data_IF_876007010693
#
_entry.id   IF_876007010693
#
_cell.length_a   1.000
_cell.length_b   1.000
_cell.length_c   1.000
_cell.angle_alpha   90.00
_cell.angle_beta   90.00
_cell.angle_gamma   90.00
#
_symmetry.space_group_name_H-M   'P 1'
#
loop_
_entity.id
_entity.type
_entity.pdbx_description
1 polymer ?
#
# COMPACT_ATOMS: atom_id res chain seq x y z
N UNK A 1 -16.15 5.97 18.43
CA UNK A 1 -17.00 4.17 17.92
C UNK A 1 -16.70 4.54 16.51
N UNK A 2 -16.38 3.41 15.68
CA UNK A 2 -16.94 3.33 14.02
C UNK A 2 -17.47 2.34 13.49
N UNK A 3 -18.32 2.44 12.61
CA UNK A 3 -19.05 0.90 11.93
C UNK A 3 -19.15 0.92 10.89
N UNK A 4 -18.34 0.00 10.28
CA UNK A 4 -17.97 -0.50 9.14
C UNK A 4 -19.17 -0.97 8.41
N UNK A 5 -19.35 -1.13 7.29
CA UNK A 5 -20.06 -1.99 6.61
C UNK A 5 -19.59 -3.28 6.40
N UNK A 6 -17.89 -3.39 5.87
CA UNK A 6 -17.36 -4.82 5.88
C UNK A 6 -16.06 -4.68 6.76
N UNK A 7 -15.61 -5.99 7.83
CA UNK A 7 -14.20 -5.97 8.06
C UNK A 7 -13.97 -7.00 7.80
N UNK A 8 -12.39 -7.66 8.00
CA UNK A 8 -11.93 -8.80 7.58
C UNK A 8 -11.44 -9.30 9.32
N UNK A 9 -12.21 -10.22 9.87
CA UNK A 9 -11.21 -10.18 11.64
C UNK A 9 -10.46 -11.37 11.04
N UNK A 10 -9.53 -11.52 11.60
CA UNK A 10 -8.30 -12.67 12.04
C UNK A 10 -8.77 -13.81 12.50
N UNK A 11 -8.67 -14.64 11.96
CA UNK A 11 -9.33 -15.93 12.63
C UNK A 11 -10.78 -16.06 12.70
N UNK A 12 -11.52 -14.66 12.12
CA UNK A 12 -13.06 -15.28 12.28
C UNK A 12 -13.72 -15.11 10.90
N UNK A 13 -12.60 -14.17 9.70
CA UNK A 13 -12.97 -14.20 8.61
C UNK A 13 -13.97 -12.66 8.16
N UNK A 14 -14.40 -12.41 7.15
CA UNK A 14 -15.68 -11.55 6.77
C UNK A 14 -16.67 -11.41 7.27
N UNK A 15 -17.13 -10.08 7.83
CA UNK A 15 -18.20 -9.79 8.95
C UNK A 15 -18.56 -7.98 8.18
N UNK A 16 -20.30 -8.04 8.12
CA UNK A 16 -21.10 -7.46 7.78
C UNK A 16 -20.99 -6.36 9.25
N UNK A 17 -21.44 -5.08 9.07
CA UNK A 17 -22.09 -4.28 10.03
C UNK A 17 -21.15 -4.21 11.42
N UNK A 18 -19.95 -4.61 11.36
CA UNK A 18 -19.45 -4.43 12.50
C UNK A 18 -18.94 -2.65 13.06
N UNK A 19 -19.33 -2.82 14.36
CA UNK A 19 -19.07 -1.79 15.41
C UNK A 19 -18.17 -2.21 15.90
N UNK A 20 -17.07 -1.02 16.65
CA UNK A 20 -15.83 -1.00 16.81
C UNK A 20 -15.66 -0.43 17.72
N UNK A 21 -15.05 0.35 18.56
CA UNK A 21 -14.25 1.21 19.48
C UNK A 21 -12.84 1.80 18.00
N UNK A 22 -12.95 3.19 18.22
CA UNK A 22 -12.07 3.92 16.63
C UNK A 22 -10.86 3.37 17.31
N UNK A 23 -10.31 3.21 18.82
CA UNK A 23 -8.85 3.48 18.76
C UNK A 23 -8.79 1.74 18.96
N UNK A 24 -9.49 0.74 19.23
CA UNK A 24 -8.89 -0.32 18.99
C UNK A 24 -9.11 -0.71 17.51
N UNK A 25 -9.94 -0.10 16.58
CA UNK A 25 -10.45 -0.39 15.23
C UNK A 25 -8.77 -0.28 14.52
N UNK A 26 -8.03 1.28 14.98
CA UNK A 26 -7.08 1.62 14.39
C UNK A 26 -6.04 0.71 14.59
N UNK A 27 -5.90 0.98 16.35
CA UNK A 27 -4.83 -0.55 16.64
C UNK A 27 -4.72 -1.68 15.95
N UNK A 28 -5.97 -2.14 16.09
CA UNK A 28 -5.50 -3.82 15.16
C UNK A 28 -5.48 -3.54 13.95
N UNK A 29 -6.29 -3.04 12.87
CA UNK A 29 -5.12 -2.95 11.75
C UNK A 29 -4.24 -2.35 11.33
N UNK A 30 -3.02 -1.60 12.43
CA UNK A 30 -2.25 -0.63 12.21
C UNK A 30 -0.96 -2.08 12.45
N UNK A 31 -1.42 -3.03 13.82
CA UNK A 31 -1.00 -3.95 13.97
C UNK A 31 -0.71 -4.86 12.54
N UNK A 32 -1.72 -5.33 12.11
CA UNK A 32 -1.84 -6.52 10.97
C UNK A 32 -1.08 -5.93 10.15
N UNK A 33 -0.79 -4.25 9.64
CA UNK A 33 -0.40 -3.83 8.47
C UNK A 33 0.70 -3.63 8.55
N UNK A 34 1.69 -3.33 9.88
CA UNK A 34 3.27 -2.78 10.22
C UNK A 34 3.44 -3.85 11.32
N UNK A 35 3.13 -4.31 12.08
CA UNK A 35 3.07 -5.15 13.21
C UNK A 35 4.35 -4.70 14.31
N UNK A 36 5.24 -5.33 14.95
CA UNK A 36 6.21 -5.07 15.93
C UNK A 36 7.78 -4.22 15.28
N UNK A 37 7.24 -2.86 14.55
CA UNK A 37 8.21 -2.70 13.94
C UNK A 37 9.22 -1.96 14.94
N UNK A 38 9.08 -1.56 16.33
CA UNK A 38 10.09 -1.18 16.94
C UNK A 38 11.10 -1.91 17.47
N UNK A 39 11.16 -3.23 17.05
CA UNK A 39 12.07 -4.13 17.15
C UNK A 39 13.25 -3.59 15.60
N UNK A 40 13.01 -3.09 14.83
CA UNK A 40 13.76 -3.13 13.77
C UNK A 40 14.30 -1.52 13.72
N UNK A 41 13.66 -0.75 14.63
CA UNK A 41 13.78 0.83 14.62
C UNK A 41 13.65 1.34 15.57
N UNK A 42 14.49 2.81 15.94
CA UNK A 42 14.10 3.40 17.49
C UNK A 42 12.65 3.33 17.68
N UNK A 43 12.33 3.44 19.02
CA UNK A 43 11.19 3.90 19.77
C UNK A 43 10.50 5.19 18.63
N UNK A 44 11.07 6.26 18.41
CA UNK A 44 10.60 7.47 18.41
C UNK A 44 10.23 7.17 16.75
N UNK A 45 11.09 6.61 15.44
CA UNK A 45 10.74 6.34 14.18
C UNK A 45 9.60 5.42 13.95
N UNK A 46 9.16 4.49 14.95
CA UNK A 46 8.02 3.42 15.31
C UNK A 46 7.03 4.00 15.58
N UNK A 47 7.41 5.12 16.20
CA UNK A 47 6.06 5.93 16.98
C UNK A 47 5.86 6.58 15.23
N UNK A 48 6.31 7.23 14.47
CA UNK A 48 6.17 8.58 13.74
C UNK A 48 5.26 7.46 12.66
N UNK A 49 5.92 6.39 12.30
CA UNK A 49 5.47 5.19 10.78
C UNK A 49 4.08 5.12 11.53
N UNK A 50 4.00 4.44 12.73
CA UNK A 50 2.88 3.60 13.14
C UNK A 50 1.49 4.77 13.07
N UNK A 51 2.19 6.26 13.91
CA UNK A 51 0.54 7.56 13.20
C UNK A 51 0.60 7.48 12.01
N UNK A 52 1.82 7.58 10.66
CA UNK A 52 0.98 8.05 9.39
C UNK A 52 0.48 6.54 9.03
N UNK A 53 0.67 5.38 9.55
CA UNK A 53 0.11 4.71 8.75
C UNK A 53 -1.49 4.41 9.62
N UNK A 54 -1.93 4.98 10.68
CA UNK A 54 -2.90 5.42 11.52
C UNK A 54 -3.91 6.06 10.53
N UNK A 55 -3.55 7.11 10.24
CA UNK A 55 -4.32 8.24 9.60
C UNK A 55 -4.25 7.83 8.16
N UNK A 56 -3.85 7.16 7.31
CA UNK A 56 -3.80 6.77 6.46
C UNK A 56 -4.77 5.85 6.31
N UNK A 57 -4.79 4.59 7.31
CA UNK A 57 -6.20 4.02 7.65
C UNK A 57 -7.29 4.14 7.82
N UNK A 58 -7.16 5.31 8.87
CA UNK A 58 -8.68 6.26 9.19
C UNK A 58 -9.42 6.50 7.92
N UNK A 59 -7.91 7.57 7.54
CA UNK A 59 -8.56 7.98 6.02
C UNK A 59 -9.15 7.03 5.15
N UNK A 60 -8.81 6.16 4.69
CA UNK A 60 -9.12 5.10 4.15
C UNK A 60 -10.56 3.99 3.94
N UNK A 61 -10.78 4.21 5.55
CA UNK A 61 -11.90 3.77 6.33
C UNK A 61 -13.40 4.79 6.31
N UNK A 62 -12.98 5.93 6.45
CA UNK A 62 -13.50 7.20 6.24
C UNK A 62 -14.55 7.30 5.15
N UNK A 63 -13.36 7.11 3.77
CA UNK A 63 -13.52 7.11 2.60
C UNK A 63 -14.76 5.77 2.30
N UNK A 64 -13.95 4.67 2.56
CA UNK A 64 -14.91 3.38 2.11
C UNK A 64 -16.56 2.98 2.75
N UNK A 65 -15.97 4.19 4.16
CA UNK A 65 -17.90 3.78 4.66
C UNK A 65 -18.73 3.84 3.61
N UNK A 66 -18.38 5.11 2.82
CA UNK A 66 -19.43 5.42 1.95
C UNK A 66 -19.82 4.66 0.77
N UNK A 67 -18.71 3.46 0.31
CA UNK A 67 -19.07 2.77 -0.74
C UNK A 67 -19.25 1.26 -0.52
N UNK A 68 -19.33 1.10 0.52
CA UNK A 68 -20.01 -0.40 1.31
C UNK A 68 -19.46 -1.76 0.29
N UNK A 69 -17.89 -1.79 -0.01
CA UNK A 69 -17.62 -2.65 -0.66
C UNK A 69 -16.89 -4.16 0.10
N UNK A 70 -17.10 -4.90 0.14
CA UNK A 70 -16.62 -6.18 0.76
C UNK A 70 -15.06 -6.47 0.18
N UNK A 71 -14.79 -6.21 -0.85
CA UNK A 71 -13.29 -6.54 -1.99
C UNK A 71 -12.61 -4.93 -1.01
N UNK A 72 -13.15 -4.17 -0.58
CA UNK A 72 -11.68 -3.20 0.39
C UNK A 72 -11.81 -3.54 2.10
N UNK A 73 -12.40 -4.65 2.29
CA UNK A 73 -12.24 -4.86 3.65
C UNK A 73 -11.04 -5.14 4.21
N UNK A 74 -10.18 -3.66 5.41
CA UNK A 74 -9.34 -4.24 6.00
C UNK A 74 -8.96 -5.69 7.05
N UNK A 75 -8.12 -5.90 7.23
CA UNK A 75 -7.89 -7.14 8.23
C UNK A 75 -7.64 -6.17 9.13
N UNK A 76 -8.49 -6.49 10.43
CA UNK A 76 -8.39 -6.63 11.74
C UNK A 76 -7.78 -7.40 12.56
N UNK A 77 -6.96 -7.21 12.99
CA UNK A 77 -6.20 -8.19 14.63
C UNK A 77 -7.13 -7.90 15.81
N UNK A 78 -7.76 -8.91 16.41
CA UNK A 78 -8.50 -8.28 17.88
C UNK A 78 -7.50 -7.83 18.63
N UNK A 79 -7.58 -6.55 19.53
CA UNK A 79 -6.58 -5.93 20.26
C UNK A 79 -5.84 -7.00 21.61
N UNK A 80 -7.11 -7.92 21.82
CA UNK A 80 -7.12 -8.78 22.96
C UNK A 80 -5.38 -9.78 22.32
N UNK A 81 -5.58 -10.26 21.33
CA UNK A 81 -4.57 -11.09 20.70
C UNK A 81 -2.81 -10.06 19.99
N UNK A 82 -2.74 -8.81 20.50
CA UNK A 82 -1.67 -8.05 20.59
C UNK A 82 -0.96 -8.78 21.15
N UNK A 83 0.36 -8.94 21.35
CA UNK A 83 1.44 -9.24 21.76
C UNK A 83 1.14 -7.55 23.03
N UNK A 84 1.14 -7.78 24.47
CA UNK A 84 0.96 -6.77 25.17
C UNK A 84 2.01 -5.10 25.12
N UNK A 85 3.19 -5.48 24.91
CA UNK A 85 4.07 -4.58 24.47
C UNK A 85 4.08 -3.93 23.26
N UNK A 86 3.59 -4.58 22.02
CA UNK A 86 3.27 -3.59 20.62
C UNK A 86 1.96 -2.99 20.79
N UNK A 87 0.94 -3.47 21.39
CA UNK A 87 -0.71 -3.13 21.80
C UNK A 87 -0.40 -1.64 22.26
N UNK A 88 0.41 -1.57 23.21
CA UNK A 88 0.94 -0.53 24.15
C UNK A 88 1.44 0.58 23.28
N UNK A 89 2.38 0.24 22.74
CA UNK A 89 3.10 1.50 21.81
C UNK A 89 2.44 1.75 20.37
N UNK A 90 1.87 0.46 19.88
CA UNK A 90 0.80 1.36 18.81
C UNK A 90 -0.11 1.81 19.29
N UNK A 91 -1.30 1.59 20.46
CA UNK A 91 -1.87 2.22 20.98
C UNK A 91 -1.48 3.94 21.54
N UNK A 92 -0.38 4.29 21.66
CA UNK A 92 0.21 5.52 22.28
C UNK A 92 0.00 6.18 20.76
N UNK A 93 0.89 5.43 20.09
CA UNK A 93 0.54 6.45 18.45
C UNK A 93 -0.58 6.44 17.79
N UNK A 94 -1.62 5.50 18.01
CA UNK A 94 -3.20 5.71 17.36
C UNK A 94 -3.74 7.06 17.99
N UNK A 95 -3.94 7.10 19.72
CA UNK A 95 -4.63 7.70 20.21
C UNK A 95 -4.00 9.24 20.42
N UNK A 96 -2.94 9.51 19.66
CA UNK A 96 -2.27 10.80 19.83
C UNK A 96 -3.22 11.70 18.07
N UNK A 97 -3.19 10.41 16.66
CA UNK A 97 -3.82 10.63 16.12
C UNK A 97 -5.36 10.12 15.53
N UNK A 98 -5.74 9.95 16.29
CA UNK A 98 -7.57 8.67 16.08
C UNK A 98 -8.22 9.64 15.47
N UNK A 99 -8.21 11.08 15.64
CA UNK A 99 -9.23 12.23 15.21
C UNK A 99 -8.75 12.27 13.57
N UNK A 100 -7.65 12.19 13.21
CA UNK A 100 -6.83 12.71 12.28
C UNK A 100 -7.40 12.02 10.59
N UNK A 101 -7.28 12.72 9.55
CA UNK A 101 -7.82 12.27 8.35
C UNK A 101 -7.32 12.71 6.93
N UNK A 102 -7.05 12.45 6.16
CA UNK A 102 -6.24 12.86 4.70
C UNK A 102 -7.27 13.37 4.43
N UNK A 103 -7.38 14.64 3.52
CA UNK A 103 -8.52 15.84 2.77
C UNK A 103 -7.32 15.87 1.87
N UNK A 104 -8.01 15.88 0.31
CA UNK A 104 -7.79 16.58 -0.68
C UNK A 104 -9.01 17.45 -0.92
N UNK A 105 -8.87 18.79 -1.38
CA UNK A 105 -10.00 19.82 -1.81
C UNK A 105 -10.69 19.70 -0.97
N UNK A 106 -10.70 19.58 0.38
CA UNK A 106 -11.85 19.51 1.37
C UNK A 106 -12.95 18.02 1.73
N UNK A 107 -12.62 17.23 0.81
CA UNK A 107 -12.83 16.02 0.83
C UNK A 107 -12.00 14.61 1.19
N UNK A 108 -12.43 13.84 1.96
CA UNK A 108 -11.39 12.48 2.47
C UNK A 108 -11.02 11.83 1.33
N UNK A 109 -9.30 10.66 1.44
CA UNK A 109 -9.27 10.63 0.70
C UNK A 109 -9.26 9.09 0.46
N UNK A 110 -9.11 8.40 -0.73
CA UNK A 110 -8.51 6.89 -0.76
C UNK A 110 -7.01 6.93 -0.56
N UNK A 111 -6.76 6.70 0.68
CA UNK A 111 -5.64 6.37 1.29
C UNK A 111 -4.89 5.27 1.11
N UNK A 112 -5.17 4.37 -0.14
CA UNK A 112 -3.85 3.80 -0.36
C UNK A 112 -2.37 3.37 0.05
N UNK A 113 -2.15 2.33 0.73
CA UNK A 113 -0.66 1.81 0.79
C UNK A 113 -0.50 0.42 0.23
N UNK A 114 1.06 0.14 0.34
CA UNK A 114 1.60 -0.96 0.11
C UNK A 114 2.87 -1.58 0.98
N UNK A 115 3.05 -2.82 0.93
CA UNK A 115 4.19 -3.14 2.51
C UNK A 115 5.82 -2.25 1.14
N UNK A 116 5.68 -2.23 -0.15
CA UNK A 116 6.82 -1.70 -0.26
C UNK A 116 6.88 -1.17 -1.71
N UNK A 117 7.50 -0.53 -1.76
CA UNK A 117 7.76 0.43 -3.40
C UNK A 117 8.46 -0.03 -4.50
N UNK A 118 8.75 0.03 -6.12
CA UNK A 118 9.70 -0.70 -6.55
C UNK A 118 10.96 -0.26 -6.85
N UNK A 119 11.65 -0.40 -7.47
CA UNK A 119 13.34 0.16 -7.80
C UNK A 119 13.08 -0.28 -9.91
N UNK A 120 13.10 1.09 -10.28
CA UNK A 120 13.42 0.68 -11.61
C UNK A 120 15.42 0.84 -11.69
N UNK A 121 15.83 -0.22 -12.30
CA UNK A 121 16.88 -0.80 -12.94
C UNK A 121 17.61 -0.02 -13.84
N UNK A 122 16.86 0.81 -15.01
CA UNK A 122 17.38 1.45 -15.72
C UNK A 122 18.08 3.12 -15.03
N UNK A 123 17.21 3.68 -13.72
CA UNK A 123 18.10 4.91 -13.69
C UNK A 123 18.38 4.76 -12.14
N UNK A 124 17.89 3.43 -11.08
CA UNK A 124 18.63 3.11 -10.02
C UNK A 124 17.68 4.10 -9.21
N UNK A 125 16.78 4.43 -9.22
CA UNK A 125 15.69 4.73 -8.25
C UNK A 125 14.38 4.21 -7.43
N UNK A 126 14.63 4.20 -6.30
CA UNK A 126 13.36 3.10 -5.78
C UNK A 126 12.18 4.51 -5.97
N UNK A 127 10.74 3.69 -6.12
CA UNK A 127 9.68 4.95 -5.82
C UNK A 127 8.30 4.14 -5.95
N UNK A 128 7.05 4.96 -5.56
CA UNK A 128 6.25 4.45 -5.68
C UNK A 128 5.39 4.36 -7.13
N UNK A 129 4.45 3.93 -7.56
CA UNK A 129 3.33 3.80 -8.78
C UNK A 129 2.20 4.81 -8.60
N UNK A 130 2.52 5.83 -9.91
CA UNK A 130 0.82 6.60 -9.83
C UNK A 130 -0.19 5.55 -9.79
N UNK A 131 -1.10 6.44 -9.72
CA UNK A 131 -2.66 5.26 -9.98
C UNK A 131 -2.81 5.56 -11.50
N UNK A 132 -2.22 6.36 -12.00
CA UNK A 132 -2.53 6.40 -13.32
C UNK A 132 -2.05 5.09 -14.35
N UNK A 133 -0.77 4.63 -13.90
CA UNK A 133 0.04 3.48 -14.20
C UNK A 133 -0.62 2.24 -13.73
N UNK A 134 -0.72 2.34 -12.92
CA UNK A 134 -1.26 0.89 -11.91
C UNK A 134 -2.84 1.06 -11.99
N UNK A 135 -3.64 1.49 -12.59
CA UNK A 135 -4.80 1.44 -12.63
C UNK A 135 -5.54 1.62 -13.52
N UNK A 136 -4.53 2.98 -14.54
CA UNK A 136 -5.51 3.17 -15.38
C UNK A 136 -6.12 4.72 -15.62
N UNK A 137 -5.87 5.41 -14.13
CA UNK A 137 -7.26 6.36 -13.64
C UNK A 137 -6.24 7.22 -13.02
N UNK A 138 -6.17 8.68 -13.28
CA UNK A 138 -4.87 9.80 -12.87
C UNK A 138 -6.06 10.53 -11.41
N UNK A 139 -5.79 9.57 -9.91
CA UNK A 139 -5.84 10.48 -9.33
C UNK A 139 -5.34 11.04 -8.59
N UNK A 140 -5.31 12.66 -8.14
CA UNK A 140 -4.17 13.81 -9.00
C UNK A 140 -3.49 13.56 -7.30
N UNK A 141 -3.84 12.57 -6.13
CA UNK A 141 -3.07 13.00 -5.03
C UNK A 141 -2.53 11.30 -4.94
N UNK A 142 -2.59 10.47 -6.01
CA UNK A 142 -2.02 9.18 -6.13
C UNK A 142 -0.94 9.12 -7.43
N UNK A 143 -0.04 9.83 -7.16
CA UNK A 143 1.49 10.44 -7.87
C UNK A 143 2.75 9.09 -7.60
N UNK A 144 3.41 8.93 -8.67
CA UNK A 144 4.70 8.24 -8.26
C UNK A 144 5.45 9.53 -7.62
N UNK A 145 6.13 8.84 -6.51
CA UNK A 145 7.39 9.33 -5.71
C UNK A 145 8.67 8.62 -5.43
N UNK A 146 9.77 9.61 -5.18
CA UNK A 146 10.54 8.87 -4.72
C UNK A 146 10.22 8.05 -3.17
N UNK A 147 11.33 7.12 -2.95
CA UNK A 147 11.24 5.88 -2.10
C UNK A 147 12.44 5.42 -1.76
N UNK A 148 13.52 6.17 -1.24
CA UNK A 148 15.05 5.63 -1.42
C UNK A 148 15.31 4.23 -0.07
N UNK A 149 14.43 4.14 0.76
CA UNK A 149 14.40 3.12 1.75
C UNK A 149 14.08 2.28 1.66
N UNK A 150 13.48 1.49 0.47
CA UNK A 150 12.70 0.18 0.06
C UNK A 150 12.95 -0.63 0.45
N UNK A 151 14.73 -1.27 -0.13
CA UNK A 151 15.15 -2.46 -0.41
C UNK A 151 15.20 -2.91 1.26
N UNK A 152 16.16 -1.54 1.82
CA UNK A 152 16.95 -1.98 3.36
C UNK A 152 15.50 -1.76 4.15
N UNK A 153 14.54 -1.28 4.35
CA UNK A 153 13.58 -1.84 5.05
C UNK A 153 12.76 -2.91 4.81
N UNK A 154 11.89 -2.80 3.69
CA UNK A 154 11.77 -4.43 3.30
C UNK A 154 12.60 -5.81 3.76
N UNK A 155 13.76 -5.56 3.76
CA UNK A 155 15.20 -6.71 4.25
C UNK A 155 14.93 -6.65 5.86
N UNK A 156 14.89 -5.47 6.53
CA UNK A 156 14.57 -5.35 8.13
C UNK A 156 12.95 -5.73 8.39
N UNK A 157 12.33 -5.59 7.72
CA UNK A 157 10.82 -5.85 7.90
C UNK A 157 10.59 -7.25 7.42
N UNK A 158 11.07 -7.90 6.97
CA UNK A 158 10.79 -9.75 6.10
C UNK A 158 10.00 -10.28 6.64
N UNK A 159 10.44 -10.67 8.07
CA UNK A 159 9.29 -11.65 8.83
C UNK A 159 8.00 -11.18 9.04
N UNK A 160 7.88 -9.82 8.98
CA UNK A 160 6.52 -9.09 9.01
C UNK A 160 5.52 -9.52 7.81
N UNK A 161 6.26 -8.38 6.70
CA UNK A 161 6.32 -9.01 5.17
C UNK A 161 5.96 -10.23 4.32
N UNK A 162 6.66 -11.03 5.29
CA UNK A 162 6.75 -12.69 4.43
C UNK A 162 7.28 -13.02 2.98
N UNK A 163 7.49 -11.97 2.38
CA UNK A 163 8.44 -11.71 1.60
C UNK A 163 9.60 -11.06 1.56
N UNK A 164 10.29 -11.74 0.34
CA UNK A 164 11.38 -11.19 -0.66
C UNK A 164 11.67 -10.40 -1.13
N UNK A 165 12.15 -8.94 -0.68
CA UNK A 165 12.18 -7.95 -1.81
C UNK A 165 12.16 -8.15 -3.38
N UNK A 166 13.36 -9.27 -3.63
CA UNK A 166 13.54 -9.54 -4.79
C UNK A 166 12.95 -10.90 -5.14
N UNK A 167 12.24 -11.09 -6.48
CA UNK A 167 11.66 -12.25 -6.54
C UNK A 167 11.66 -12.33 -8.30
N UNK A 168 12.00 -13.87 -8.43
CA UNK A 168 11.80 -14.37 -9.98
C UNK A 168 10.92 -15.24 -10.53
N UNK A 169 10.32 -15.09 -11.59
CA UNK A 169 9.54 -15.83 -11.78
C UNK A 169 9.83 -16.60 -13.14
N UNK A 170 9.60 -17.58 -13.61
CA UNK A 170 9.83 -18.65 -14.42
C UNK A 170 8.56 -19.26 -15.60
N UNK A 171 7.80 -19.08 -15.00
CA UNK A 171 5.81 -19.29 -15.37
C UNK A 171 4.79 -18.23 -14.85
N UNK A 172 4.20 -18.07 -16.21
CA UNK A 172 3.10 -17.06 -15.83
C UNK A 172 2.15 -17.83 -15.03
N UNK A 173 1.80 -16.94 -14.05
CA UNK A 173 0.87 -17.80 -12.80
C UNK A 173 -0.44 -17.86 -13.02
N UNK A 174 -0.95 -17.49 -14.39
CA UNK A 174 -2.19 -17.78 -14.86
C UNK A 174 -2.12 -19.03 -15.81
N UNK A 175 -1.26 -19.25 -16.38
CA UNK A 175 -0.91 -19.96 -17.33
C UNK A 175 -0.16 -21.46 -17.30
N UNK A 176 0.39 -21.12 -16.33
CA UNK A 176 1.66 -21.96 -15.79
C UNK A 176 2.68 -22.15 -16.74
N UNK A 177 2.66 -21.66 -17.71
CA UNK A 177 3.42 -21.61 -19.07
C UNK A 177 5.10 -21.31 -18.76
N UNK A 178 6.13 -21.63 -18.95
CA UNK A 178 7.09 -20.43 -19.34
C UNK A 178 7.06 -19.01 -19.97
N UNK A 179 7.56 -18.21 -19.69
CA UNK A 179 8.05 -16.97 -20.38
C UNK A 179 8.68 -17.10 -21.44
N UNK A 180 7.95 -16.44 -22.75
CA UNK A 180 9.01 -16.08 -23.61
C UNK A 180 9.08 -14.67 -23.67
N UNK A 181 8.61 -13.81 -23.67
CA UNK A 181 9.16 -12.55 -24.13
C UNK A 181 8.05 -11.43 -23.01
N UNK A 182 8.52 -10.18 -22.92
CA UNK A 182 7.48 -9.14 -22.51
C UNK A 182 8.23 -7.67 -22.63
N UNK A 183 6.96 -6.81 -22.75
CA UNK A 183 7.52 -5.29 -23.39
C UNK A 183 7.51 -4.85 -22.05
N UNK A 184 8.76 -3.99 -21.07
CA UNK A 184 8.95 -3.50 -20.08
C UNK A 184 9.37 -2.47 -19.92
N UNK A 185 9.00 -1.59 -21.49
CA UNK A 185 10.31 -0.01 -21.80
C UNK A 185 9.24 0.75 -21.62
N UNK A 186 7.92 1.03 -20.92
CA UNK A 186 7.40 1.83 -20.98
C UNK A 186 7.67 1.55 -18.62
N UNK A 187 8.11 2.82 -18.09
CA UNK A 187 8.17 2.56 -16.66
C UNK A 187 8.00 3.67 -16.53
N UNK A 188 7.50 4.09 -15.05
CA UNK A 188 7.57 5.34 -14.22
C UNK A 188 9.08 5.21 -13.33
N UNK A 189 8.96 6.40 -12.21
CA UNK A 189 9.51 6.79 -11.52
C UNK A 189 10.17 5.27 -10.70
N UNK A 190 9.46 4.38 -10.25
CA UNK A 190 9.95 3.25 -9.67
C UNK A 190 10.28 2.12 -9.98
N UNK A 191 9.69 2.04 -11.41
CA UNK A 191 10.14 1.25 -12.69
C UNK A 191 8.80 -0.07 -12.78
N UNK A 192 7.69 0.35 -12.27
CA UNK A 192 6.70 0.24 -12.81
C UNK A 192 6.21 0.20 -13.61
N UNK A 193 5.88 -0.91 -14.90
CA UNK A 193 5.25 -0.98 -16.22
C UNK A 193 3.83 -0.58 -16.53
N UNK A 194 3.60 0.27 -17.37
CA UNK A 194 2.24 1.13 -17.33
C UNK A 194 1.51 -0.31 -18.27
N UNK A 195 2.12 -0.52 -18.90
CA UNK A 195 1.81 -1.70 -20.16
C UNK A 195 2.64 -2.88 -20.50
N UNK A 196 2.31 -3.88 -20.11
CA UNK A 196 3.17 -5.17 -20.92
C UNK A 196 2.45 -6.14 -21.78
N UNK A 197 3.41 -6.20 -22.84
CA UNK A 197 2.64 -7.58 -23.75
C UNK A 197 3.70 -8.74 -23.15
N UNK A 198 2.94 -9.52 -22.58
CA UNK A 198 3.29 -10.92 -22.07
C UNK A 198 3.05 -12.13 -23.09
N UNK A 199 4.34 -12.69 -23.56
CA UNK A 199 4.21 -14.05 -24.84
C UNK A 199 4.34 -14.84 -23.94
N UNK A 200 3.03 -15.77 -24.06
CA UNK A 200 3.14 -17.16 -23.23
C UNK A 200 2.55 -18.16 -23.91
N UNK A 201 3.39 -19.19 -24.30
CA UNK A 201 2.26 -20.46 -25.39
C UNK A 201 1.93 -20.00 -26.44
N UNK A 202 2.99 -18.96 -27.36
CA UNK A 202 2.65 -18.39 -28.80
C UNK A 202 1.59 -17.02 -28.70
N UNK A 203 0.64 -17.33 -27.66
CA UNK A 203 0.25 -15.88 -27.40
C UNK A 203 0.32 -14.72 -26.84
N UNK A 204 0.00 -13.77 -27.40
CA UNK A 204 0.48 -12.38 -26.77
C UNK A 204 -0.41 -11.85 -25.98
N UNK A 205 -0.28 -11.57 -24.72
CA UNK A 205 -1.38 -11.06 -23.67
C UNK A 205 -1.09 -9.34 -23.60
N UNK A 206 -1.58 -8.53 -23.78
CA UNK A 206 -1.85 -7.00 -22.94
C UNK A 206 -2.33 -6.82 -22.09
N UNK A 207 -1.62 -6.66 -20.78
CA UNK A 207 -1.76 -6.02 -19.65
C UNK A 207 -1.53 -4.92 -19.22
N UNK A 208 -2.19 -4.35 -18.11
CA UNK A 208 -1.97 -3.19 -17.17
C UNK A 208 -1.64 -3.96 -15.66
N UNK A 209 -0.29 -3.40 -15.20
CA UNK A 209 0.40 -4.22 -14.66
C UNK A 209 0.33 -4.80 -13.91
N UNK A 210 -1.14 -4.54 -12.94
CA UNK A 210 -1.80 -5.31 -11.64
C UNK A 210 -2.37 -6.84 -11.87
N UNK A 211 -2.34 -6.99 -13.28
CA UNK A 211 -2.93 -8.22 -14.24
C UNK A 211 -1.92 -9.40 -14.27
N UNK A 212 -0.51 -9.12 -13.72
CA UNK A 212 0.55 -9.59 -14.36
C UNK A 212 0.84 -10.22 -12.48
N UNK A 213 0.62 -9.55 -11.44
CA UNK A 213 1.18 -10.21 -10.10
C UNK A 213 1.12 -9.15 -9.11
N UNK A 214 0.64 -9.15 -7.96
CA UNK A 214 0.39 -8.59 -6.71
C UNK A 214 1.84 -7.30 -6.78
N UNK A 215 2.66 -7.83 -7.54
CA UNK A 215 4.08 -6.97 -7.89
C UNK A 215 4.16 -6.32 -8.97
N UNK A 216 3.86 -5.15 -9.55
CA UNK A 216 3.83 -4.43 -10.45
C UNK A 216 5.57 -3.82 -10.91
N UNK A 217 6.30 -4.16 -10.32
CA UNK A 217 7.21 -3.52 -10.30
C UNK A 217 8.47 -4.46 -11.03
N UNK A 218 8.65 -5.09 -12.32
CA UNK A 218 9.40 -5.73 -13.16
C UNK A 218 10.50 -5.59 -14.07
N UNK A 219 11.18 -6.37 -14.37
CA UNK A 219 11.92 -6.62 -15.57
C UNK A 219 11.76 -8.02 -16.15
N UNK A 220 12.00 -7.84 -17.81
CA UNK A 220 12.17 -9.22 -18.21
C UNK A 220 13.43 -9.42 -18.61
N UNK A 221 14.39 -10.43 -18.08
CA UNK A 221 15.69 -10.81 -18.92
C UNK A 221 15.37 -12.53 -18.46
N UNK A 222 16.85 -13.05 -18.89
CA UNK A 222 17.16 -14.36 -18.65
C UNK A 222 17.65 -14.38 -17.69
N UNK A 223 17.86 -15.72 -16.81
CA UNK A 223 19.06 -16.06 -15.93
C UNK A 223 20.26 -16.37 -16.08
N UNK A 224 21.06 -16.96 -15.44
CA UNK A 224 22.49 -17.08 -15.44
C UNK A 224 22.25 -18.28 -16.70
N UNK A 225 21.54 -18.79 -17.05
CA UNK A 225 21.40 -20.20 -17.69
C UNK A 225 21.23 -20.17 -19.14
N UNK A 226 20.77 -18.54 -19.34
CA UNK A 226 19.79 -18.07 -20.21
C UNK A 226 18.34 -18.53 -20.73
N UNK A 227 17.39 -18.93 -19.18
CA UNK A 227 15.88 -19.29 -19.51
C UNK A 227 15.49 -17.53 -19.06
N UNK A 228 14.42 -17.59 -19.98
CA UNK A 228 13.82 -16.12 -19.94
C UNK A 228 12.95 -16.05 -18.35
N UNK A 229 12.92 -15.51 -17.84
CA UNK A 229 12.48 -14.93 -16.24
C UNK A 229 11.57 -13.42 -16.34
N UNK A 230 10.92 -13.50 -15.28
CA UNK A 230 10.46 -12.20 -14.79
C UNK A 230 11.13 -11.87 -13.71
N UNK A 231 11.80 -10.63 -13.57
CA UNK A 231 12.78 -10.43 -12.24
C UNK A 231 11.66 -9.09 -10.88
N UNK A 232 11.28 -9.10 -10.31
CA UNK A 232 9.80 -8.48 -9.52
C UNK A 232 10.82 -7.45 -8.29
N UNK A 233 10.17 -6.54 -7.96
CA UNK A 233 10.92 -5.67 -6.85
C UNK A 233 9.75 -5.05 -5.83
N UNK A 234 10.10 -5.48 -4.65
CA UNK A 234 8.95 -4.69 -3.42
C UNK A 234 7.48 -5.71 -3.78
N UNK A 235 6.86 -4.97 -2.87
CA UNK A 235 5.34 -5.93 -2.80
C UNK A 235 4.20 -5.28 -2.58
N UNK A 236 3.14 -5.56 -3.42
CA UNK A 236 2.08 -4.59 -3.19
C UNK A 236 1.76 -4.21 -4.83
N UNK A 237 0.83 -3.33 -4.87
CA UNK A 237 0.60 -2.51 -5.98
C UNK A 237 1.22 -1.04 -5.87
N UNK A 238 2.21 -0.64 -4.98
CA UNK A 238 2.81 0.41 -5.20
C UNK A 238 2.22 1.74 -5.48
N UNK A 239 1.30 1.84 -5.41
CA UNK A 239 0.62 3.45 -5.41
C UNK A 239 0.53 3.67 -3.61
N UNK A 240 0.06 5.12 -3.55
CA UNK A 240 0.08 5.92 -2.44
C UNK A 240 1.68 5.28 -1.28
N UNK A 241 1.13 5.05 0.25
CA UNK A 241 2.23 5.35 1.03
C UNK A 241 2.89 3.92 0.94
N UNK A 242 4.33 3.95 0.50
CA UNK A 242 5.09 2.23 0.84
C UNK A 242 5.33 2.59 2.14
N UNK A 243 5.12 1.45 3.06
CA UNK A 243 5.15 1.20 3.98
C UNK A 243 6.74 1.25 4.60
N UNK A 244 7.33 0.16 3.62
CA UNK A 244 8.91 0.56 4.36
C UNK A 244 9.68 1.49 4.04
N UNK A 245 9.10 2.71 3.07
CA UNK A 245 9.72 3.44 2.75
C UNK A 245 8.95 5.06 3.76
N UNK A 246 7.94 4.48 4.47
CA UNK A 246 7.39 5.23 5.84
C UNK A 246 8.44 5.06 7.38
N UNK A 247 8.38 3.79 6.83
CA UNK A 247 9.51 3.59 8.36
C UNK A 247 11.08 3.86 8.07
N UNK A 248 11.23 3.66 6.98
CA UNK A 248 12.68 4.24 6.42
C UNK A 248 12.83 5.99 6.72
N UNK A 249 12.07 6.55 6.01
CA UNK A 249 12.26 8.29 6.17
C UNK A 249 11.66 8.35 7.52
N UNK A 250 11.32 7.97 8.50
CA UNK A 250 10.99 7.70 9.49
C UNK A 250 12.56 7.39 10.79
N UNK A 251 13.23 6.35 10.16
CA UNK A 251 14.17 6.49 11.00
C UNK A 251 15.50 6.87 10.65
N UNK A 252 15.80 7.03 9.51
CA UNK A 252 17.35 7.64 8.73
C UNK A 252 17.02 8.89 8.76
N UNK A 253 15.63 9.56 7.99
CA UNK A 253 15.94 11.52 8.15
C UNK A 253 15.08 12.12 9.53
N UNK A 254 14.41 11.05 10.73
CA UNK A 254 13.86 11.65 11.41
C UNK A 254 12.08 12.26 10.99
N UNK A 255 11.99 11.83 10.13
CA UNK A 255 10.68 12.71 9.39
C UNK A 255 9.58 12.56 10.25
N UNK A 256 9.03 13.35 10.43
CA UNK A 256 7.64 13.00 11.27
C UNK A 256 6.42 12.49 9.87
N UNK A 257 5.30 12.06 11.17
CA UNK A 257 3.97 11.08 10.34
C UNK A 257 3.24 12.28 9.25
N UNK A 258 3.33 13.37 9.69
CA UNK A 258 3.13 14.45 8.93
C UNK A 258 3.63 14.85 7.31
N UNK A 259 4.81 14.50 7.33
CA UNK A 259 5.74 15.18 6.28
C UNK A 259 5.92 13.57 5.43
N UNK A 260 5.63 12.55 6.40
CA UNK A 260 5.52 11.04 4.89
C UNK A 260 4.28 11.08 4.94
N UNK A 261 3.43 11.67 5.21
CA UNK A 261 1.56 11.60 4.53
C UNK A 261 1.75 12.31 3.33
N UNK A 262 2.44 13.76 3.17
CA UNK A 262 2.69 14.89 2.37
C UNK A 262 3.55 14.43 1.37
N UNK A 263 4.19 13.59 1.47
CA UNK A 263 5.18 13.13 0.62
C UNK A 263 4.66 11.76 -0.40
N UNK A 264 3.96 11.08 0.24
CA UNK A 264 3.12 9.85 0.03
C UNK A 264 1.63 10.39 -0.74
N UNK A 265 1.19 10.98 -0.40
CA UNK A 265 -0.20 12.15 -0.90
C UNK A 265 -0.19 13.11 -1.40
N UNK A 266 0.25 13.66 -2.63
CA UNK A 266 0.39 14.44 -3.31
C UNK A 266 -0.37 15.55 -3.06
N UNK A 267 -0.25 17.19 -2.64
CA UNK A 267 -1.26 17.96 -2.21
C UNK A 267 -2.35 18.05 -0.98
N UNK A 268 -2.31 16.74 -0.03
CA UNK A 268 -3.15 16.87 1.08
C UNK A 268 -3.28 17.38 1.89
N UNK A 269 -4.44 17.57 2.66
CA UNK A 269 -4.09 18.33 3.83
C UNK A 269 -4.80 17.31 4.90
N UNK A 270 -4.10 17.47 6.49
CA UNK A 270 -4.42 16.49 7.85
C UNK A 270 -5.28 17.52 8.04
N UNK A 271 -6.79 17.02 8.77
CA UNK A 271 -7.88 17.45 9.04
C UNK A 271 -8.27 16.59 9.97
N UNK A 272 -9.12 17.06 11.39
CA UNK A 272 -9.35 16.44 12.37
C UNK A 272 -10.92 16.07 11.78
N UNK A 273 -11.59 15.36 12.02
CA UNK A 273 -13.00 14.84 11.64
C UNK A 273 -13.82 15.69 12.28
N UNK A 274 -14.97 15.84 11.36
CA UNK A 274 -15.77 16.97 11.86
C UNK A 274 -15.41 18.35 11.81
N UNK A 275 -14.43 18.69 11.71
CA UNK A 275 -14.01 20.51 11.63
C UNK A 275 -14.31 20.66 9.86
N UNK A 276 -15.32 20.31 9.55
CA UNK A 276 -15.92 20.63 7.81
C UNK A 276 -16.12 20.21 6.65
N UNK A 277 -15.41 18.19 6.63
CA UNK A 277 -15.24 17.63 6.10
C UNK A 277 -16.66 17.99 5.67
N UNK A 278 -16.83 18.58 4.39
CA UNK A 278 -17.92 17.72 3.31
C UNK A 278 -18.19 16.40 2.92
N UNK A 279 -18.88 15.80 3.03
CA UNK A 279 -18.78 14.00 2.17
C UNK A 279 -19.47 14.94 0.73
N UNK A 280 -18.68 15.24 -0.15
CA UNK A 280 -18.26 15.87 -1.44
C UNK A 280 -17.98 13.73 -2.13
N UNK A 281 -19.29 13.29 -2.70
CA UNK A 281 -19.50 12.44 -3.40
C UNK A 281 -18.82 12.50 -4.96
N UNK A 282 -17.53 11.87 -4.52
CA UNK A 282 -16.71 12.07 -5.62
C UNK A 282 -17.19 11.64 -7.08
N UNK A 283 -16.73 12.05 -8.02
CA UNK A 283 -16.73 11.78 -9.45
C UNK A 283 -16.24 10.79 -9.42
N UNK A 284 -14.65 9.85 -8.92
CA UNK A 284 -14.18 8.74 -9.05
C UNK A 284 -15.04 7.84 -8.50
N UNK A 285 -16.27 7.57 -7.45
CA UNK A 285 -17.08 6.57 -6.92
C UNK A 285 -17.66 5.75 -8.32
N UNK A 286 -18.24 6.89 -9.31
CA UNK A 286 -18.80 6.03 -10.05
C UNK A 286 -18.01 5.04 -11.42
N UNK A 287 -16.67 5.32 -11.81
CA UNK A 287 -15.91 5.00 -12.41
C UNK A 287 -15.76 3.78 -11.46
N UNK A 288 -15.23 3.19 -10.89
CA UNK A 288 -15.05 2.35 -10.06
C UNK A 288 -16.10 1.08 -10.46
N UNK A 289 -17.43 1.04 -10.14
CA UNK A 289 -18.51 0.73 -10.99
C UNK A 289 -18.94 -0.15 -11.68
N UNK A 290 -17.97 0.76 -13.10
CA UNK A 290 -18.31 0.77 -14.40
C UNK A 290 -16.66 0.13 -14.52
N UNK A 291 -16.28 -0.38 -14.16
CA UNK A 291 -14.74 -1.34 -14.00
C UNK A 291 -14.68 -2.56 -13.25
N UNK A 292 -15.42 -2.68 -12.59
CA UNK A 292 -15.97 -4.24 -11.73
C UNK A 292 -14.76 -4.35 -10.38
N UNK A 293 -14.19 -3.05 -10.05
CA UNK A 293 -12.72 -3.71 -9.06
C UNK A 293 -13.11 -2.99 -7.77
#
# INVERSE_FOLDING_TARGET
KITLPYLNIKGKGLRRNVSLDLVDCLVGITYTELGSIGSYVSASAAQEAWKAQAVAIHSYLEYHKQYGSSANALIYTPVEDIPSSARSAIRKAVESVKDEVLTYNGSVIDAVWSASAGYNTQTGVYGTCSSLDAWGSDVPYLKSVESPYERQYHEKMRRIIGKDYDYVEYNDSRTGEPYQSADTTHKDLGGFVQYNTLVSNGRSYRYIGQFVSSRYCFDFSTDATGVPCMYYYGFGHGVGMSQCGAVGYAAEEGMGYRDILKHYYSGVSIRTVGSGTSSGGGLFGWLRRLLGM
#
